data_IF_752210367355
#
_entry.id   IF_752210367355
#
_cell.length_a   1.000
_cell.length_b   1.000
_cell.length_c   1.000
_cell.angle_alpha   90.00
_cell.angle_beta   90.00
_cell.angle_gamma   90.00
#
_symmetry.space_group_name_H-M   'P 1'
#
loop_
_entity.id
_entity.type
_entity.pdbx_description
1 polymer ?
#
# COMPACT_ATOMS: atom_id res chain seq x y z
N UNK A 1 -15.35 7.55 -11.38
CA UNK A 1 -14.60 6.50 -11.26
C UNK A 1 -14.97 5.81 -10.33
N UNK A 2 -15.86 4.54 -10.81
CA UNK A 2 -16.42 3.27 -10.22
C UNK A 2 -15.28 2.56 -9.45
N UNK A 3 -15.66 2.06 -8.10
CA UNK A 3 -15.22 1.71 -7.10
C UNK A 3 -13.88 0.34 -7.86
N UNK A 4 -14.57 -0.51 -8.68
CA UNK A 4 -14.23 -1.43 -9.85
C UNK A 4 -12.71 -0.96 -10.20
N UNK A 5 -12.92 -0.08 -10.64
CA UNK A 5 -12.26 1.05 -12.13
C UNK A 5 -11.10 1.36 -10.85
N UNK A 6 -11.16 2.29 -10.07
CA UNK A 6 -10.34 2.55 -8.86
C UNK A 6 -9.40 1.25 -8.68
N UNK A 7 -9.59 0.20 -8.52
CA UNK A 7 -8.54 -0.88 -8.25
C UNK A 7 -8.06 -1.50 -8.90
N UNK A 8 -8.60 -0.88 -10.34
CA UNK A 8 -8.04 -1.33 -11.55
C UNK A 8 -6.52 -0.54 -12.19
N UNK A 9 -6.94 0.93 -11.32
CA UNK A 9 -5.85 2.17 -11.85
C UNK A 9 -4.52 1.70 -11.78
N UNK A 10 -3.76 1.05 -11.97
CA UNK A 10 -2.54 1.08 -12.22
C UNK A 10 -1.81 2.19 -11.87
N UNK A 11 -0.52 2.30 -10.97
CA UNK A 11 0.24 2.99 -9.66
C UNK A 11 1.47 2.93 -10.41
N UNK A 12 2.03 3.20 -10.98
CA UNK A 12 3.73 2.65 -11.26
C UNK A 12 4.40 3.60 -10.38
N UNK A 13 4.36 4.42 -9.71
CA UNK A 13 4.53 5.17 -8.31
C UNK A 13 4.24 4.49 -7.20
N UNK A 14 3.96 3.25 -6.79
CA UNK A 14 4.24 2.64 -5.66
C UNK A 14 4.49 1.70 -5.35
N UNK A 15 5.20 0.54 -4.81
CA UNK A 15 5.63 -0.81 -4.59
C UNK A 15 5.07 -2.06 -5.09
N UNK A 16 3.25 -1.64 -4.86
CA UNK A 16 2.39 -2.63 -5.15
C UNK A 16 1.56 -1.43 -5.80
N UNK A 17 1.78 -1.92 -7.07
CA UNK A 17 1.54 -0.77 -8.70
C UNK A 17 0.13 -0.46 -8.45
N UNK A 18 -0.95 -0.42 -7.36
CA UNK A 18 -2.42 -0.34 -7.55
C UNK A 18 -2.95 0.00 -6.07
N UNK A 19 -4.42 0.55 -6.18
CA UNK A 19 -4.69 0.96 -4.78
C UNK A 19 -5.01 0.09 -4.20
N UNK A 20 -4.74 0.12 -2.80
CA UNK A 20 -5.22 -0.78 -1.67
C UNK A 20 -7.04 -1.37 -1.92
N UNK A 21 -6.87 -2.26 -1.23
CA UNK A 21 -8.65 -2.49 -1.10
C UNK A 21 -8.70 -2.03 0.29
N UNK A 22 -10.42 -2.15 0.66
CA UNK A 22 -10.64 -2.01 2.30
C UNK A 22 -10.08 -3.70 3.13
N UNK A 23 -10.51 -4.48 2.49
CA UNK A 23 -10.21 -5.96 2.79
C UNK A 23 -9.21 -6.15 3.59
N UNK A 24 -7.61 -5.01 2.69
CA UNK A 24 -6.47 -5.38 3.09
C UNK A 24 -6.13 -4.43 4.27
N UNK A 25 -6.81 -3.45 4.49
CA UNK A 25 -6.64 -2.37 5.61
C UNK A 25 -7.53 -3.72 6.97
N UNK A 26 -8.84 -4.22 6.51
CA UNK A 26 -9.47 -4.94 7.49
C UNK A 26 -8.32 -5.96 8.48
N UNK A 27 -7.47 -7.06 7.45
CA UNK A 27 -7.23 -8.15 7.61
C UNK A 27 -6.02 -7.70 8.46
N UNK A 28 -5.34 -6.40 8.73
CA UNK A 28 -4.59 -5.96 9.56
C UNK A 28 -4.88 -5.57 10.77
N UNK A 29 -5.99 -5.15 10.69
CA UNK A 29 -7.30 -4.70 11.97
C UNK A 29 -7.55 -6.21 12.57
N UNK A 30 -8.00 -7.26 11.71
CA UNK A 30 -8.18 -8.17 12.17
C UNK A 30 -6.99 -8.91 12.97
N UNK A 31 -6.26 -8.70 12.10
CA UNK A 31 -4.80 -9.52 13.19
C UNK A 31 -4.42 -8.59 14.40
N UNK A 32 -4.41 -7.46 14.21
CA UNK A 32 -4.41 -6.75 15.66
C UNK A 32 -5.33 -6.78 16.90
N UNK A 33 -6.24 -7.24 16.08
CA UNK A 33 -7.92 -7.63 17.19
C UNK A 33 -7.59 -9.16 17.68
N UNK A 34 -6.63 -9.82 17.02
CA UNK A 34 -6.60 -11.10 17.75
C UNK A 34 -5.22 -11.26 18.55
N UNK A 35 -5.78 -12.70 19.41
CA UNK A 35 -4.86 -13.24 20.58
C UNK A 35 -3.27 -13.25 19.70
N UNK A 36 -2.72 -13.23 18.58
CA UNK A 36 -1.70 -13.36 17.78
C UNK A 36 -0.54 -12.25 18.14
N UNK A 37 -1.47 -10.92 18.31
CA UNK A 37 -0.89 -9.51 18.61
C UNK A 37 -0.76 -9.44 20.02
N UNK A 38 -0.83 -10.28 20.93
CA UNK A 38 -1.24 -10.13 22.57
C UNK A 38 0.21 -9.18 22.88
N UNK A 39 1.06 -9.29 21.98
CA UNK A 39 2.57 -7.83 22.82
C UNK A 39 2.92 -6.77 21.57
N UNK A 40 1.77 -6.47 20.74
CA UNK A 40 2.10 -5.16 19.86
C UNK A 40 1.19 -4.20 20.86
N UNK A 41 1.68 -3.26 21.22
CA UNK A 41 1.43 -2.08 21.82
C UNK A 41 1.82 -0.78 21.25
N UNK A 42 1.31 0.34 21.15
CA UNK A 42 2.53 1.74 21.22
C UNK A 42 2.83 1.53 19.66
N UNK A 43 2.33 0.90 18.77
CA UNK A 43 3.44 1.04 17.39
C UNK A 43 1.89 1.78 16.44
N UNK A 44 2.55 1.94 15.28
CA UNK A 44 1.82 2.50 14.14
C UNK A 44 1.67 1.65 13.02
N UNK A 45 0.77 0.91 12.64
CA UNK A 45 1.08 -0.16 11.28
C UNK A 45 0.33 0.34 9.59
N UNK A 46 1.71 0.42 9.04
CA UNK A 46 1.60 1.56 7.65
C UNK A 46 0.76 0.37 6.53
N UNK A 47 -0.37 0.43 6.02
CA UNK A 47 -0.70 -0.21 5.07
C UNK A 47 -1.42 0.40 3.68
N UNK A 48 -0.05 0.80 3.03
CA UNK A 48 -0.18 2.06 1.81
C UNK A 48 0.53 1.23 0.59
N UNK A 49 0.56 0.06 1.02
CA UNK A 49 1.86 -0.49 -0.77
C UNK A 49 2.80 -0.01 -0.71
N UNK A 50 3.59 0.32 0.15
CA UNK A 50 4.79 0.91 0.47
C UNK A 50 4.91 2.48 -0.34
N UNK A 51 4.32 2.98 -0.19
CA UNK A 51 3.95 4.59 -0.95
C UNK A 51 4.12 5.33 0.22
N UNK A 52 4.79 5.16 1.25
CA UNK A 52 5.61 6.14 2.10
C UNK A 52 7.61 5.96 2.05
N UNK A 53 7.84 4.38 1.92
CA UNK A 53 9.10 4.65 1.37
C UNK A 53 9.80 4.81 -0.32
N UNK A 54 8.43 5.47 -0.98
CA UNK A 54 8.82 6.29 -2.16
C UNK A 54 9.02 8.14 -2.05
N UNK A 55 10.07 8.62 -2.63
CA UNK A 55 10.23 9.98 -2.35
C UNK A 55 9.15 11.11 -2.60
N UNK A 56 8.96 12.18 -2.47
CA UNK A 56 7.82 12.92 -2.79
C UNK A 56 7.17 13.20 -4.33
N UNK A 57 7.93 12.76 -4.83
CA UNK A 57 7.94 12.58 -6.80
C UNK A 57 7.78 11.36 -6.95
N UNK A 58 7.94 10.32 -6.42
CA UNK A 58 7.29 9.25 -6.72
C UNK A 58 6.17 8.56 -7.08
N UNK A 59 5.40 9.03 -6.16
CA UNK A 59 4.06 8.57 -5.88
C UNK A 59 3.17 9.20 -6.98
N UNK A 60 3.53 10.24 -7.61
CA UNK A 60 2.77 11.24 -8.61
C UNK A 60 3.13 11.56 -9.64
N UNK A 61 4.30 11.50 -9.97
CA UNK A 61 5.19 12.09 -11.11
C UNK A 61 5.94 10.61 -12.12
N UNK A 62 5.87 9.35 -11.41
CA UNK A 62 6.50 8.33 -12.18
C UNK A 62 4.94 7.61 -13.37
N UNK A 63 5.31 7.80 -14.31
CA UNK A 63 4.76 7.31 -15.50
C UNK A 63 4.80 5.67 -15.92
N UNK A 64 5.73 4.97 -15.59
CA UNK A 64 6.18 3.74 -15.58
C UNK A 64 7.07 3.46 -14.69
N UNK A 65 6.74 1.54 -15.01
CA UNK A 65 7.80 0.82 -13.51
C UNK A 65 9.27 0.98 -14.00
N UNK A 66 9.99 1.89 -14.68
CA UNK A 66 11.22 1.23 -15.53
C UNK A 66 12.42 1.94 -14.06
N UNK A 67 11.60 2.42 -13.32
CA UNK A 67 12.35 2.89 -11.95
C UNK A 67 13.22 1.19 -11.19
N UNK A 68 12.50 -0.04 -11.42
CA UNK A 68 12.41 -0.92 -10.93
C UNK A 68 13.44 -1.91 -11.59
N UNK A 69 13.77 -1.44 -13.07
CA UNK A 69 14.87 -2.17 -13.66
C UNK A 69 16.38 -1.43 -13.42
N UNK A 70 16.49 -0.51 -12.85
CA UNK A 70 17.34 0.19 -12.41
C UNK A 70 18.79 -0.19 -11.36
N UNK A 71 18.94 -1.97 -11.81
CA UNK A 71 19.55 -2.60 -10.95
C UNK A 71 21.42 -2.67 -11.17
#
# INVERSE_FOLDING_TARGET
MDAEEAERTHRPGIPIPRPGKPEEIADVVAFLASPASSYVTGATWVVDGGMLQMGPQAGSHLESDAWRDAG
#
